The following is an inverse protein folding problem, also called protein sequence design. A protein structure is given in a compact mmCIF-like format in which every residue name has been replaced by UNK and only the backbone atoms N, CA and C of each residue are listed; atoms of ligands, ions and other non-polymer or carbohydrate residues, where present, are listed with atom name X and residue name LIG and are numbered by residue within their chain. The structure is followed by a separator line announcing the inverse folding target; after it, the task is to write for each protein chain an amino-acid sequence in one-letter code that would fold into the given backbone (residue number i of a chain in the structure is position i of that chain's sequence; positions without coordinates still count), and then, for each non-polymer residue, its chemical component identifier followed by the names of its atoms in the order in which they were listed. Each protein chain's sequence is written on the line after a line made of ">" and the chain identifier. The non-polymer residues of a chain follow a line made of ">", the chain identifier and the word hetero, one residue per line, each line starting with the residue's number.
data_IF_132792408681
#
_entry.id   IF_132792408681
#
_cell.length_a   1.000
_cell.length_b   1.000
_cell.length_c   1.000
_cell.angle_alpha   90.00
_cell.angle_beta   90.00
_cell.angle_gamma   90.00
#
_symmetry.space_group_name_H-M   'P 1'
#
loop_
_entity.id
_entity.type
_entity.pdbx_description
1 polymer ?
#
# COMPACT_ATOMS: atom_id res chain seq x y z
N UNK A 1 3.24 -9.46 10.60
CA UNK A 1 1.81 -9.61 9.14
C UNK A 1 3.01 -8.83 8.10
N UNK A 2 2.58 -9.49 6.61
CA UNK A 2 3.39 -9.15 5.57
C UNK A 2 4.06 -7.76 5.76
N UNK A 3 3.49 -6.70 5.83
CA UNK A 3 3.82 -5.93 5.91
C UNK A 3 5.76 -5.42 6.16
N UNK A 4 5.44 -6.07 7.41
CA UNK A 4 6.42 -5.91 8.57
C UNK A 4 7.90 -6.62 7.91
N UNK A 5 7.24 -8.20 7.10
CA UNK A 5 8.13 -8.83 7.33
C UNK A 5 8.89 -8.14 5.51
N UNK A 6 7.98 -7.90 5.17
CA UNK A 6 8.54 -6.58 3.53
C UNK A 6 9.40 -5.35 4.22
N UNK A 7 9.32 -4.97 4.97
CA UNK A 7 10.25 -3.99 5.55
C UNK A 7 11.38 -4.25 6.07
N UNK A 8 11.58 -5.29 6.84
CA UNK A 8 12.63 -5.90 7.36
C UNK A 8 13.60 -6.49 6.22
N UNK A 9 13.08 -7.12 5.58
CA UNK A 9 13.60 -8.26 4.05
C UNK A 9 14.66 -6.65 3.39
N UNK A 10 13.63 -5.75 3.01
CA UNK A 10 14.36 -4.53 2.46
C UNK A 10 15.23 -3.82 3.25
N UNK A 11 15.31 -3.62 4.40
CA UNK A 11 16.28 -3.15 5.57
C UNK A 11 17.12 -4.33 5.14
N UNK A 12 17.12 -5.10 5.22
CA UNK A 12 18.46 -6.51 4.98
C UNK A 12 19.27 -6.45 3.71
N UNK A 13 18.37 -5.89 2.78
CA UNK A 13 19.37 -5.33 1.81
C UNK A 13 20.23 -4.23 1.75
N UNK A 14 19.69 -3.41 2.85
CA UNK A 14 20.72 -2.11 2.81
C UNK A 14 19.64 -0.72 2.43
N UNK A 15 18.52 -0.84 2.27
CA UNK A 15 17.47 0.29 1.86
C UNK A 15 16.42 0.92 2.92
N UNK A 16 16.71 2.16 2.55
CA UNK A 16 16.18 3.10 3.61
C UNK A 16 14.46 2.84 3.03
N UNK A 17 13.58 3.24 4.73
CA UNK A 17 11.96 2.60 4.81
C UNK A 17 11.57 3.67 5.30
N UNK A 18 10.14 3.72 4.77
CA UNK A 18 8.95 4.40 5.05
C UNK A 18 8.11 3.57 5.44
N UNK A 19 7.62 3.83 5.89
CA UNK A 19 6.31 2.75 7.45
C UNK A 19 5.05 3.51 7.06
N UNK A 20 4.20 3.22 6.49
CA UNK A 20 2.45 4.01 6.78
C UNK A 20 2.35 3.10 7.91
N UNK A 21 1.23 3.76 8.46
CA UNK A 21 0.53 3.45 9.65
C UNK A 21 -0.79 4.03 9.36
N UNK A 22 -1.96 3.50 9.56
CA UNK A 22 -3.28 4.37 10.24
C UNK A 22 -3.67 4.45 11.84
N UNK A 23 -3.62 3.27 12.42
CA UNK A 23 -4.25 3.50 13.87
C UNK A 23 -2.82 2.57 14.52
N UNK A 24 -1.87 1.69 13.72
CA UNK A 24 -1.38 0.97 14.55
C UNK A 24 -0.06 1.63 14.69
N UNK A 25 0.33 2.73 15.64
CA UNK A 25 1.22 3.81 16.04
C UNK A 25 2.68 2.71 16.74
N UNK A 26 2.16 1.63 17.58
CA UNK A 26 3.07 1.13 18.42
C UNK A 26 3.47 0.26 17.87
N UNK A 27 3.41 -0.50 16.84
CA UNK A 27 3.74 -1.77 16.02
C UNK A 27 4.46 -0.90 15.08
N UNK A 28 4.43 0.03 14.54
CA UNK A 28 5.50 1.58 12.97
C UNK A 28 6.44 1.74 13.87
N UNK A 29 6.24 2.04 15.56
CA UNK A 29 7.44 2.83 16.41
C UNK A 29 8.17 1.88 16.62
N UNK A 30 7.79 0.56 17.48
CA UNK A 30 8.86 -0.55 17.58
C UNK A 30 9.43 -1.28 15.91
N UNK A 31 8.93 -1.16 15.00
CA UNK A 31 9.59 -1.61 13.68
C UNK A 31 10.38 -0.50 13.37
N UNK A 32 10.21 0.30 13.24
CA UNK A 32 11.24 2.10 12.92
C UNK A 32 12.53 1.66 14.24
N UNK A 33 12.04 1.81 15.02
CA UNK A 33 13.18 1.13 15.95
C UNK A 33 14.05 0.24 16.10
N UNK A 34 13.52 -1.14 15.17
CA UNK A 34 14.52 -2.28 15.31
C UNK A 34 15.43 -2.02 14.20
N UNK A 35 14.74 -1.33 12.74
CA UNK A 35 15.35 -0.98 11.73
C UNK A 35 16.77 0.03 12.28
N UNK A 36 16.15 0.77 12.84
CA UNK A 36 17.03 2.40 13.35
C UNK A 36 17.93 2.23 13.92
N UNK A 37 18.08 1.08 14.97
CA UNK A 37 18.79 0.04 15.96
C UNK A 37 20.32 -0.18 15.03
N UNK A 38 19.76 -0.91 13.49
CA UNK A 38 20.90 -1.48 12.76
C UNK A 38 21.51 -0.33 12.56
N UNK A 39 20.70 0.70 11.46
CA UNK A 39 21.47 1.47 10.55
C UNK A 39 20.56 2.75 10.83
N UNK A 40 21.06 3.76 11.59
CA UNK A 40 20.15 4.55 12.30
C UNK A 40 20.01 5.85 11.25
N UNK A 41 18.74 6.36 11.22
CA UNK A 41 18.00 7.26 10.34
C UNK A 41 17.03 6.80 8.99
N UNK A 42 17.85 5.31 8.71
CA UNK A 42 17.50 4.72 7.28
C UNK A 42 15.58 4.32 7.59
N UNK A 43 15.37 4.44 8.47
CA UNK A 43 13.65 3.82 9.15
C UNK A 43 12.94 5.41 9.07
N UNK A 44 11.48 6.00 8.43
CA UNK A 44 10.81 6.81 8.30
C UNK A 44 9.63 6.33 8.78
N UNK A 45 8.55 6.78 10.01
CA UNK A 45 7.42 6.81 10.21
C UNK A 45 6.25 7.49 9.76
N UNK A 46 5.19 7.24 8.97
CA UNK A 46 4.07 8.54 8.78
C UNK A 46 3.05 7.78 8.84
N UNK A 47 1.95 8.36 9.82
CA UNK A 47 0.54 8.15 9.83
C UNK A 47 -0.31 8.97 9.05
N UNK A 48 -1.38 7.93 7.91
CA UNK A 48 -2.50 8.42 7.48
C UNK A 48 -3.43 7.50 7.50
N UNK A 49 -4.32 7.77 7.43
CA UNK A 49 -5.65 7.24 6.91
C UNK A 49 -6.23 7.31 5.70
N UNK A 50 -5.93 6.14 4.75
CA UNK A 50 -5.67 6.38 3.19
C UNK A 50 -7.66 6.39 2.68
N UNK A 51 -8.59 6.54 3.32
CA UNK A 51 -10.13 6.61 3.20
C UNK A 51 -10.11 8.59 2.81
N UNK A 52 -9.25 9.37 3.13
CA UNK A 52 -9.06 10.84 3.56
C UNK A 52 -7.99 11.35 2.47
N UNK A 53 -8.90 12.16 1.59
CA UNK A 53 -8.06 12.26 0.52
C UNK A 53 -6.47 13.42 0.89
N UNK A 54 -7.00 14.29 1.91
CA UNK A 54 -6.00 15.35 2.50
C UNK A 54 -4.77 14.53 3.25
N UNK A 55 -4.87 13.72 3.56
CA UNK A 55 -4.67 12.65 4.87
C UNK A 55 -3.45 11.86 3.91
N UNK A 56 -3.61 11.40 2.24
CA UNK A 56 -3.28 10.81 1.57
C UNK A 56 -2.07 11.53 0.74
N UNK A 57 -2.36 12.68 0.44
CA UNK A 57 -1.66 13.69 -0.40
C UNK A 57 -0.86 14.46 0.57
N UNK A 58 -1.06 14.87 2.14
CA UNK A 58 0.21 14.49 2.97
C UNK A 58 1.18 13.80 3.11
N UNK A 59 0.91 12.53 3.19
CA UNK A 59 1.84 11.18 2.84
C UNK A 59 2.52 10.96 1.88
N UNK A 60 1.83 11.47 0.66
CA UNK A 60 2.61 11.65 -0.18
C UNK A 60 3.67 12.62 -0.46
N UNK A 61 3.59 13.92 0.16
CA UNK A 61 4.36 15.47 -0.02
C UNK A 61 5.91 14.42 1.69
N UNK A 62 5.06 14.31 2.44
CA UNK A 62 5.54 14.06 3.52
C UNK A 62 7.31 12.46 2.74
N UNK A 63 6.82 11.98 1.95
CA UNK A 63 7.47 10.99 1.87
C UNK A 63 8.13 11.12 0.80
N UNK A 64 8.02 12.32 0.06
CA UNK A 64 8.84 12.73 -0.75
C UNK A 64 10.21 12.95 -0.37
N UNK A 65 10.04 13.50 0.96
CA UNK A 65 10.97 14.50 1.17
C UNK A 65 11.72 13.67 2.47
N UNK A 66 11.61 12.51 2.66
CA UNK A 66 12.51 11.93 3.57
C UNK A 66 13.76 11.60 3.19
N UNK A 67 13.44 10.85 1.90
CA UNK A 67 14.58 10.16 1.56
C UNK A 67 15.04 11.35 -0.73
N UNK A 68 16.30 10.71 -0.82
CA UNK A 68 16.93 11.39 -2.10
C UNK A 68 15.77 10.59 -3.16
N UNK A 69 15.28 9.57 -3.47
CA UNK A 69 14.59 9.15 -4.38
C UNK A 69 13.48 7.77 -3.61
N UNK A 70 12.53 7.57 -4.34
CA UNK A 70 11.69 6.73 -3.92
C UNK A 70 11.76 5.38 -4.89
N UNK A 71 11.97 4.64 -4.42
CA UNK A 71 12.62 3.01 -5.67
C UNK A 71 11.46 2.25 -5.30
N UNK A 72 10.58 1.66 -4.61
CA UNK A 72 9.30 0.78 -4.61
C UNK A 72 8.50 1.44 -4.00
N UNK A 73 6.99 1.33 -4.10
CA UNK A 73 5.90 1.57 -3.91
C UNK A 73 5.49 0.10 -3.27
N UNK A 74 5.04 -0.31 -2.49
CA UNK A 74 4.37 -1.12 -1.70
C UNK A 74 3.23 -0.88 -1.25
N UNK A 75 1.92 -1.24 -1.97
CA UNK A 75 0.61 -1.32 -1.69
C UNK A 75 0.00 -2.24 -0.80
N UNK A 76 0.56 -2.26 0.63
CA UNK A 76 0.25 -3.40 1.44
C UNK A 76 -1.04 -3.44 2.44
N UNK A 77 -1.20 -1.70 2.90
CA UNK A 77 -2.27 -1.47 4.08
C UNK A 77 -3.37 -2.23 3.49
N UNK A 78 -4.23 -2.93 4.01
CA UNK A 78 -5.54 -3.50 3.35
C UNK A 78 -6.49 -3.48 5.17
N UNK A 79 -7.99 -2.85 4.64
CA UNK A 79 -8.65 -3.09 5.80
C UNK A 79 -9.82 -4.22 5.09
N UNK A 80 -10.15 -5.47 6.09
CA UNK A 80 -10.90 -6.39 5.61
C UNK A 80 -11.87 -7.05 6.93
N UNK A 81 -13.31 -6.94 6.33
CA UNK A 81 -14.59 -6.98 7.28
C UNK A 81 -15.69 -7.35 6.35
N UNK A 82 -16.38 -8.40 6.83
CA UNK A 82 -17.97 -8.78 5.92
C UNK A 82 -18.62 -7.78 6.20
N UNK A 83 -19.11 -7.20 5.06
CA UNK A 83 -20.24 -6.72 4.93
C UNK A 83 -21.26 -7.54 3.85
N UNK A 84 -22.22 -8.30 4.69
CA UNK A 84 -23.62 -8.61 4.29
C UNK A 84 -24.43 -8.43 3.43
N UNK A 85 -24.61 -8.94 2.52
CA UNK A 85 -25.60 -7.80 1.33
C UNK A 85 -26.63 -7.31 2.01
N UNK A 86 -27.49 -7.34 2.65
CA UNK A 86 -28.28 -6.47 3.38
C UNK A 86 -27.95 -5.15 4.15
N UNK A 87 -26.76 -5.36 4.41
CA UNK A 87 -25.75 -4.74 5.91
C UNK A 87 -24.96 -4.00 4.87
N UNK A 88 -24.76 -3.49 3.73
CA UNK A 88 -24.22 -2.69 2.72
C UNK A 88 -24.41 -1.18 3.21
N UNK A 89 -23.83 -0.44 3.45
CA UNK A 89 -24.01 1.11 3.45
C UNK A 89 -22.62 1.61 3.21
N UNK A 90 -22.83 3.11 2.47
CA UNK A 90 -21.87 3.94 2.23
C UNK A 90 -20.33 4.02 3.09
N UNK A 91 -20.59 3.82 4.06
CA UNK A 91 -19.57 3.77 5.05
C UNK A 91 -18.68 2.36 4.75
N UNK A 92 -19.37 1.80 4.71
CA UNK A 92 -18.60 0.30 4.24
C UNK A 92 -18.12 0.60 3.07
N UNK A 93 -18.43 0.83 2.00
CA UNK A 93 -18.24 1.37 0.73
C UNK A 93 -16.82 1.77 0.87
N UNK A 94 -17.05 3.36 1.41
CA UNK A 94 -15.87 4.26 1.68
C UNK A 94 -14.76 3.99 2.57
N UNK A 95 -14.41 2.77 3.54
CA UNK A 95 -13.58 2.30 3.93
C UNK A 95 -13.25 1.50 3.32
N UNK A 96 -13.79 0.58 2.76
CA UNK A 96 -13.03 -0.77 1.90
C UNK A 96 -12.61 -0.15 0.57
N UNK A 97 -13.29 0.79 -0.40
CA UNK A 97 -12.41 1.02 -1.75
C UNK A 97 -11.25 1.80 -1.36
N UNK A 98 -11.84 2.66 -0.49
CA UNK A 98 -10.78 3.97 0.11
C UNK A 98 -9.21 3.12 0.48
N UNK A 99 -9.40 2.50 1.34
CA UNK A 99 -7.89 2.02 1.75
C UNK A 99 -7.27 0.68 0.91
N UNK A 100 -8.59 -0.07 0.25
CA UNK A 100 -8.07 -1.16 -0.71
C UNK A 100 -7.94 -0.67 -2.08
N UNK A 101 -8.36 0.34 -2.98
CA UNK A 101 -8.23 0.68 -3.69
C UNK A 101 -7.89 2.24 -4.26
N UNK A 102 -8.65 2.89 -3.93
CA UNK A 102 -8.69 4.84 -3.69
C UNK A 102 -7.20 5.19 -3.05
N UNK A 103 -6.80 4.76 -2.38
CA UNK A 103 -5.52 5.26 -1.63
C UNK A 103 -4.39 4.77 -2.15
N UNK A 104 -4.41 3.20 -2.75
CA UNK A 104 -3.13 2.98 -3.54
C UNK A 104 -3.16 3.71 -4.52
N UNK A 105 -4.34 4.18 -5.21
CA UNK A 105 -4.31 4.68 -6.86
C UNK A 105 -3.84 5.76 -7.01
N UNK A 106 -4.30 6.55 -5.36
CA UNK A 106 -3.52 8.09 -5.13
C UNK A 106 -2.11 8.15 -4.81
N UNK A 107 -1.02 7.11 -4.13
CA UNK A 107 -0.27 6.65 -3.52
C UNK A 107 0.36 6.97 -5.13
N UNK A 108 0.20 5.94 -5.88
CA UNK A 108 0.72 5.60 -7.30
C UNK A 108 0.92 7.08 -7.98
N UNK A 109 -0.57 7.85 -8.08
CA UNK A 109 -0.07 8.98 -8.91
C UNK A 109 0.51 10.24 -8.17
N UNK A 110 0.73 10.17 -7.30
CA UNK A 110 1.04 11.09 -6.42
C UNK A 110 2.68 10.64 -6.32
N UNK A 111 3.25 9.98 -6.10
CA UNK A 111 4.60 9.21 -5.84
C UNK A 111 5.15 9.03 -7.79
N UNK A 112 4.40 9.04 -8.75
CA UNK A 112 5.06 8.59 -9.81
C UNK A 112 5.99 9.11 -10.68
N UNK A 113 6.35 10.39 -9.82
CA UNK A 113 7.46 11.41 -10.78
C UNK A 113 8.66 10.71 -10.16
N UNK A 114 8.94 10.20 -8.86
CA UNK A 114 9.77 9.87 -8.14
C UNK A 114 10.06 8.21 -8.57
N UNK A 115 8.97 7.92 -8.50
CA UNK A 115 9.00 6.48 -9.10
C UNK A 115 9.53 6.16 -10.28
N UNK A 116 9.47 7.57 -11.53
CA UNK A 116 10.06 7.46 -12.51
C UNK A 116 10.85 8.08 -13.00
N UNK A 117 12.02 8.57 -11.88
CA UNK A 117 12.97 9.67 -11.69
C UNK A 117 13.92 7.77 -11.39
N UNK A 118 13.71 7.20 -10.49
CA UNK A 118 14.78 6.02 -10.17
C UNK A 118 14.52 4.43 -11.11
N UNK A 119 13.91 5.11 -11.65
CA UNK A 119 13.45 3.73 -12.41
C UNK A 119 12.60 2.06 -11.96
N UNK A 120 11.90 3.00 -10.90
CA UNK A 120 11.11 2.20 -10.37
C UNK A 120 9.92 1.18 -9.95
N UNK A 121 9.51 0.70 -8.90
CA UNK A 121 8.48 -0.21 -8.93
C UNK A 121 7.25 -0.21 -8.04
N UNK A 122 6.52 -0.72 -8.70
CA UNK A 122 5.52 -0.71 -7.61
C UNK A 122 4.68 -1.76 -7.36
N UNK A 123 4.17 -2.40 -6.25
CA UNK A 123 3.70 -4.00 -5.39
C UNK A 123 2.57 -3.94 -5.24
N UNK A 124 1.23 -4.25 -6.06
CA UNK A 124 0.00 -3.99 -4.93
C UNK A 124 -0.44 -5.49 -4.36
N UNK A 125 -0.81 -5.26 -3.19
CA UNK A 125 -1.39 -6.90 -2.52
C UNK A 125 -2.46 -6.74 -2.87
N UNK A 126 -3.04 -7.96 -3.78
CA UNK A 126 -4.20 -8.31 -4.05
C UNK A 126 -4.37 -9.56 -3.10
N UNK A 127 -5.26 -10.56 -3.53
CA UNK A 127 -6.06 -11.59 -2.85
C UNK A 127 -6.21 -12.42 -3.70
N UNK A 128 -6.04 -14.06 -3.25
CA UNK A 128 -6.31 -15.03 -4.30
C UNK A 128 -7.59 -15.49 -4.29
N UNK A 129 -8.41 -14.95 -3.25
CA UNK A 129 -9.71 -15.84 -3.23
C UNK A 129 -10.78 -14.92 -4.23
N UNK A 130 -10.29 -13.87 -4.78
CA UNK A 130 -10.65 -12.99 -5.75
C UNK A 130 -11.35 -14.17 -6.93
N UNK A 131 -10.68 -15.08 -7.25
CA UNK A 131 -11.21 -15.87 -8.81
C UNK A 131 -12.55 -16.73 -8.19
N UNK A 132 -12.07 -17.24 -6.44
CA UNK A 132 -12.98 -18.12 -6.09
C UNK A 132 -14.51 -17.48 -5.45
N UNK A 133 -14.40 -16.00 -5.54
CA UNK A 133 -15.41 -15.64 -4.34
C UNK A 133 -15.67 -15.71 -2.77
N UNK A 134 -15.82 -15.01 -1.98
CA UNK A 134 -15.85 -14.80 -0.87
C UNK A 134 -17.29 -14.17 -0.11
N UNK A 135 -18.44 -15.21 -0.05
CA UNK A 135 -19.69 -14.38 0.69
C UNK A 135 -19.40 -13.69 1.68
N UNK A 136 -20.58 -12.46 1.85
CA UNK A 136 -20.19 -11.50 2.22
C UNK A 136 -19.17 -10.15 2.61
N UNK A 137 -17.99 -10.65 1.18
CA UNK A 137 -17.02 -9.31 1.09
C UNK A 137 -17.06 -9.19 -0.33
N UNK A 138 -18.52 -8.55 -1.09
CA UNK A 138 -18.53 -7.89 -2.15
C UNK A 138 -17.77 -6.98 -2.57
N UNK A 139 -17.72 -6.10 -1.22
CA UNK A 139 -17.00 -4.34 -1.67
C UNK A 139 -16.10 -4.94 -1.40
N UNK A 140 -14.85 -5.36 -0.43
CA UNK A 140 -13.86 -5.92 -0.48
C UNK A 140 -13.11 -6.23 -1.84
N UNK A 141 -14.16 -7.56 -2.12
CA UNK A 141 -13.55 -8.32 -3.55
C UNK A 141 -13.91 -7.12 -4.88
N UNK A 142 -14.55 -6.37 -4.70
CA UNK A 142 -14.61 -5.17 -5.58
C UNK A 142 -13.43 -4.28 -5.64
N UNK A 143 -13.17 -3.74 -4.83
CA UNK A 143 -11.69 -2.99 -4.08
C UNK A 143 -10.29 -3.67 -4.81
N UNK A 144 -10.26 -5.37 -4.32
CA UNK A 144 -8.91 -5.44 -4.78
C UNK A 144 -9.22 -6.26 -6.30
N UNK A 145 -10.33 -6.47 -6.85
CA UNK A 145 -10.26 -6.66 -8.03
C UNK A 145 -10.25 -5.57 -9.07
N UNK A 146 -11.03 -4.22 -8.50
CA UNK A 146 -10.55 -3.02 -9.30
C UNK A 146 -8.72 -2.72 -8.55
N UNK A 147 -8.09 -3.04 -8.17
CA UNK A 147 -6.42 -3.15 -7.58
C UNK A 147 -5.88 -3.82 -8.45
N UNK A 148 -6.47 -5.17 -8.70
CA UNK A 148 -5.95 -5.84 -9.68
C UNK A 148 -5.39 -5.74 -11.18
N UNK A 149 -7.10 -5.01 -11.76
CA UNK A 149 -7.47 -4.30 -13.18
C UNK A 149 -6.38 -3.42 -12.95
N UNK A 150 -6.64 -1.87 -12.32
CA UNK A 150 -5.78 -0.93 -12.61
C UNK A 150 -4.34 -1.13 -12.51
N UNK A 151 -3.84 -2.52 -11.77
CA UNK A 151 -2.21 -3.03 -12.04
C UNK A 151 -1.90 -3.24 -13.44
N UNK A 152 -2.46 -3.79 -13.89
CA UNK A 152 -2.74 -4.17 -15.71
C UNK A 152 -2.85 -3.17 -16.44
N UNK A 153 -3.63 -2.17 -16.22
CA UNK A 153 -3.71 -0.83 -16.63
C UNK A 153 -2.41 -0.07 -16.56
N UNK A 154 -1.80 0.17 -15.55
CA UNK A 154 -0.64 0.67 -14.85
C UNK A 154 0.49 0.35 -15.58
N UNK A 155 0.36 -1.00 -15.32
CA UNK A 155 1.78 -1.75 -16.24
C UNK A 155 1.91 -1.23 -17.60
N UNK A 156 1.10 -1.31 -18.28
CA UNK A 156 1.07 -0.93 -19.64
C UNK A 156 1.09 0.90 -19.84
N UNK A 157 0.70 1.71 -19.56
CA UNK A 157 0.90 3.15 -18.92
C UNK A 157 1.53 3.91 -19.03
N UNK A 158 2.80 3.18 -17.69
CA UNK A 158 3.64 3.33 -17.47
C UNK A 158 4.88 2.60 -17.53
N UNK A 159 4.90 2.15 -18.26
CA UNK A 159 5.79 0.90 -19.32
C UNK A 159 7.23 1.82 -19.67
N UNK A 160 8.24 0.88 -19.68
CA UNK A 160 10.11 1.46 -19.56
C UNK A 160 10.28 2.34 -18.57
N UNK A 161 9.38 3.17 -17.70
CA UNK A 161 9.89 3.65 -16.55
C UNK A 161 9.54 3.54 -15.49
N UNK A 162 8.56 2.94 -15.01
CA UNK A 162 7.92 2.49 -13.40
C UNK A 162 7.61 0.87 -13.98
N UNK A 163 8.00 -0.42 -13.25
CA UNK A 163 7.31 -1.73 -13.13
C UNK A 163 5.75 -1.27 -12.25
N UNK A 164 5.23 -2.30 -12.96
CA UNK A 164 3.89 -2.22 -12.07
C UNK A 164 3.21 -3.64 -12.01
N UNK A 165 3.59 -4.16 -10.67
CA UNK A 165 2.63 -6.06 -9.95
C UNK A 165 2.40 -5.72 -9.53
N UNK A 166 1.20 -6.59 -9.09
CA UNK A 166 0.22 -7.65 -8.39
C UNK A 166 0.84 -8.45 -7.50
N UNK A 167 0.54 -9.07 -6.37
CA UNK A 167 1.09 -9.94 -5.58
C UNK A 167 -0.32 -10.80 -4.75
N UNK A 168 -0.97 -11.71 -4.98
CA UNK A 168 -1.83 -12.38 -4.67
C UNK A 168 -1.46 -13.66 -3.23
N UNK A 169 -1.20 -13.22 -1.91
CA UNK A 169 -0.69 -14.26 -0.62
C UNK A 169 -1.63 -15.23 -0.51
N UNK A 170 -1.01 -16.13 -0.91
CA UNK A 170 -2.14 -17.30 -0.08
C UNK A 170 -2.64 -16.83 1.38
N UNK A 171 -3.95 -17.78 1.79
CA UNK A 171 -4.00 -17.91 3.23
C UNK A 171 -2.40 -18.47 4.11
N UNK A 172 -2.62 -17.48 5.38
CA UNK A 172 -1.20 -17.81 6.27
C UNK A 172 -1.84 -18.74 7.79
#
# INVERSE_FOLDING_TARGET
>A
RIGKEIALTYRDLGWNIIIHYNSSKKDAEELAQNINSKNPGTAKIVQANLDIDSEVKRLVEESKNFFDSIDILVNNASTFYPTPIDEISDDHWMKLVGSNLKGPLFLISGLKDKLKESKGSIVNITDTNLSKGTANFSIYSAAKGGLESITKGLARELATDITVNARAPGAM
#
